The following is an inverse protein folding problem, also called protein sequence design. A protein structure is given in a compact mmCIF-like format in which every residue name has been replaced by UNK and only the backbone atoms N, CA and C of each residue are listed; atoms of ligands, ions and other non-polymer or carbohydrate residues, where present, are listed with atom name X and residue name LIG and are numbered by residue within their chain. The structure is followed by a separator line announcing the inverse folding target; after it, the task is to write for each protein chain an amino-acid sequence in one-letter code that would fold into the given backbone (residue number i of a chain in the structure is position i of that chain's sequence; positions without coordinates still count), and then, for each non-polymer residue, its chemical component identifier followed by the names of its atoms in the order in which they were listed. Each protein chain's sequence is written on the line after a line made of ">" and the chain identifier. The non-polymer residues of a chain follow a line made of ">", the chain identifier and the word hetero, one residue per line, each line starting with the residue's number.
data_IF_163805729211
#
_entry.id   IF_163805729211
#
_cell.length_a   1.000
_cell.length_b   1.000
_cell.length_c   1.000
_cell.angle_alpha   90.00
_cell.angle_beta   90.00
_cell.angle_gamma   90.00
#
_symmetry.space_group_name_H-M   'P 1'
#
loop_
_entity.id
_entity.type
_entity.pdbx_description
1 polymer ?
#
# COMPACT_ATOMS: atom_id res chain seq x y z
N UNK A 1 12.57 40.82 25.78
CA UNK A 1 11.38 40.33 26.05
C UNK A 1 10.79 39.18 25.38
N UNK A 2 12.03 39.21 23.84
CA UNK A 2 11.61 37.90 23.37
C UNK A 2 12.50 36.78 23.80
N UNK A 3 13.22 36.63 24.32
CA UNK A 3 14.36 35.74 24.90
C UNK A 3 13.55 34.93 25.90
N UNK A 4 12.90 35.16 26.96
CA UNK A 4 12.39 34.63 28.12
C UNK A 4 11.23 34.01 27.48
N UNK A 5 10.75 33.80 26.70
CA UNK A 5 9.69 33.84 25.76
C UNK A 5 9.91 32.53 25.13
N UNK A 6 11.09 32.60 24.49
CA UNK A 6 11.70 30.99 23.27
C UNK A 6 12.51 29.95 24.60
N UNK A 7 12.83 30.69 25.85
CA UNK A 7 13.39 29.52 27.05
C UNK A 7 12.59 28.89 27.35
N UNK A 8 11.12 29.75 27.61
CA UNK A 8 9.91 29.20 28.30
C UNK A 8 9.04 27.72 27.09
N UNK A 9 9.32 28.45 26.05
CA UNK A 9 8.69 27.53 25.21
C UNK A 9 9.43 26.20 24.72
N UNK A 10 10.80 26.57 24.91
CA UNK A 10 12.05 25.32 24.66
C UNK A 10 11.98 24.53 25.36
N UNK A 11 11.70 24.56 27.39
CA UNK A 11 11.27 24.34 28.42
C UNK A 11 10.15 23.67 28.51
N UNK A 12 9.37 23.71 28.09
CA UNK A 12 7.99 23.46 27.61
C UNK A 12 7.78 22.41 27.14
N UNK A 13 8.33 22.55 26.19
CA UNK A 13 8.53 21.33 24.89
C UNK A 13 9.57 20.16 25.10
N UNK A 14 10.78 20.50 25.77
CA UNK A 14 11.33 19.69 26.39
C UNK A 14 10.18 18.70 27.44
N UNK A 15 9.69 19.69 28.57
CA UNK A 15 8.78 18.54 28.84
C UNK A 15 7.63 18.08 28.86
N UNK A 16 6.91 18.33 27.65
CA UNK A 16 5.99 17.39 27.29
C UNK A 16 6.50 16.43 26.69
N UNK A 17 7.70 16.45 25.95
CA UNK A 17 8.58 15.24 25.00
C UNK A 17 9.00 14.26 26.16
N UNK A 18 9.36 14.47 27.05
CA UNK A 18 9.99 13.98 28.32
C UNK A 18 8.42 13.58 28.77
N UNK A 19 7.25 13.66 28.94
CA UNK A 19 5.97 13.56 30.02
C UNK A 19 5.58 12.13 28.72
N UNK A 20 5.45 12.91 27.51
CA UNK A 20 5.12 12.12 26.36
C UNK A 20 5.97 10.84 26.38
N UNK A 21 6.88 10.73 26.20
CA UNK A 21 7.91 9.60 26.22
C UNK A 21 7.93 8.44 27.29
N UNK A 22 7.05 9.30 28.88
CA UNK A 22 7.08 8.18 30.29
C UNK A 22 5.85 7.59 29.94
N UNK A 23 5.09 8.39 29.74
CA UNK A 23 3.30 8.39 29.62
C UNK A 23 3.26 6.79 28.37
N UNK A 24 4.06 7.09 26.83
CA UNK A 24 3.97 5.87 26.08
C UNK A 24 4.73 4.81 26.75
N UNK A 25 6.00 4.89 27.37
CA UNK A 25 6.14 3.60 28.09
C UNK A 25 5.26 3.03 29.09
N UNK A 26 4.56 3.15 30.02
CA UNK A 26 3.37 3.16 30.34
C UNK A 26 2.62 2.79 30.07
N UNK A 27 2.12 2.92 29.00
CA UNK A 27 1.00 1.84 28.18
C UNK A 27 0.96 0.83 28.19
N UNK A 28 -0.04 0.09 28.67
CA UNK A 28 0.03 -1.50 28.28
C UNK A 28 0.29 -2.24 26.92
N UNK A 29 0.05 -1.21 25.69
CA UNK A 29 0.85 -1.84 24.37
C UNK A 29 2.02 -2.05 24.11
N UNK A 30 2.56 -0.84 24.99
CA UNK A 30 4.39 -0.27 24.84
C UNK A 30 4.91 -1.58 25.00
N UNK A 31 5.07 -2.81 25.40
CA UNK A 31 5.28 -4.15 26.00
C UNK A 31 5.25 -4.70 24.61
N UNK A 32 3.95 -4.84 24.38
CA UNK A 32 3.71 -5.67 22.97
C UNK A 32 4.67 -5.12 21.44
N UNK A 33 4.16 -3.62 21.38
CA UNK A 33 5.20 -3.12 20.59
C UNK A 33 6.65 -3.41 20.78
N UNK A 34 7.02 -2.88 21.82
CA UNK A 34 8.51 -3.20 22.18
C UNK A 34 8.88 -4.63 21.78
N UNK A 35 8.08 -5.59 22.13
CA UNK A 35 8.50 -7.07 21.76
C UNK A 35 8.74 -7.43 20.19
N UNK A 36 7.53 -6.59 19.52
CA UNK A 36 7.62 -6.55 17.98
C UNK A 36 8.63 -6.28 16.67
N UNK A 37 9.33 -5.14 18.16
CA UNK A 37 10.52 -4.46 17.76
C UNK A 37 11.88 -5.02 18.12
N UNK A 38 11.80 -5.93 19.21
CA UNK A 38 12.58 -6.59 19.90
C UNK A 38 12.90 -7.77 18.98
N UNK A 39 12.05 -8.65 19.12
CA UNK A 39 11.89 -9.83 18.09
C UNK A 39 12.03 -9.03 16.73
N UNK A 40 13.35 -9.69 15.92
CA UNK A 40 13.13 -9.41 14.40
C UNK A 40 12.28 -10.40 13.48
N UNK A 41 10.64 -10.29 14.19
CA UNK A 41 9.88 -11.19 13.46
C UNK A 41 9.79 -10.66 11.72
N UNK A 42 10.86 -11.04 11.25
CA UNK A 42 10.80 -11.12 9.96
C UNK A 42 9.70 -12.28 9.67
N UNK A 43 8.43 -12.01 9.42
CA UNK A 43 7.73 -12.65 9.12
C UNK A 43 7.60 -13.09 7.85
N UNK A 44 8.26 -14.49 7.96
CA UNK A 44 8.81 -15.43 7.00
C UNK A 44 7.45 -16.43 6.72
N UNK A 45 6.43 -15.63 6.84
CA UNK A 45 5.31 -16.38 6.10
C UNK A 45 5.66 -18.08 6.30
N UNK A 46 6.17 -17.90 7.32
CA UNK A 46 6.32 -19.52 8.09
C UNK A 46 4.64 -19.99 8.89
N UNK A 47 3.62 -19.82 8.36
CA UNK A 47 2.58 -20.97 9.08
C UNK A 47 3.85 -22.02 8.79
N UNK A 48 3.54 -22.64 10.88
CA UNK A 48 4.18 -23.95 10.89
C UNK A 48 4.29 -24.78 9.75
N UNK A 49 5.35 -25.40 9.39
CA UNK A 49 6.18 -26.19 8.31
C UNK A 49 5.27 -27.10 8.55
N UNK A 50 4.34 -27.59 7.22
CA UNK A 50 4.02 -28.45 6.23
C UNK A 50 5.32 -28.98 5.22
N UNK A 51 5.89 -29.15 5.65
CA UNK A 51 6.92 -29.78 5.26
C UNK A 51 6.69 -29.98 3.46
N UNK A 52 6.50 -28.89 3.12
CA UNK A 52 6.08 -28.59 1.70
C UNK A 52 7.31 -27.74 0.78
N UNK A 53 7.17 -27.80 -0.30
CA UNK A 53 8.37 -27.32 -0.95
C UNK A 53 7.90 -25.65 -0.56
N UNK A 54 8.21 -24.44 0.15
CA UNK A 54 7.77 -23.35 0.02
C UNK A 54 7.11 -22.35 -1.37
N UNK A 55 5.75 -21.48 -0.95
CA UNK A 55 5.45 -21.07 -2.34
C UNK A 55 6.21 -20.44 -3.38
N UNK A 56 5.66 -21.10 -4.24
CA UNK A 56 6.52 -20.80 -5.28
C UNK A 56 6.54 -20.09 -6.16
N UNK A 57 7.99 -18.98 -6.20
CA UNK A 57 7.64 -17.41 -6.72
C UNK A 57 6.73 -18.02 -8.10
N UNK A 58 6.02 -16.98 -8.46
CA UNK A 58 4.79 -17.03 -9.36
C UNK A 58 5.82 -16.84 -10.47
N UNK A 59 5.55 -18.03 -11.69
CA UNK A 59 6.78 -17.83 -12.57
C UNK A 59 6.09 -16.25 -13.33
N UNK A 60 7.28 -15.76 -14.05
CA UNK A 60 7.07 -14.52 -14.59
C UNK A 60 5.92 -13.79 -15.81
N UNK A 61 5.64 -15.47 -16.01
CA UNK A 61 4.52 -15.64 -17.03
C UNK A 61 3.24 -15.51 -16.50
N UNK A 62 3.23 -15.69 -14.50
CA UNK A 62 1.81 -15.52 -14.45
C UNK A 62 1.28 -14.03 -14.18
N UNK A 63 2.32 -12.97 -14.16
CA UNK A 63 1.72 -11.53 -14.03
C UNK A 63 0.82 -11.23 -15.25
N UNK A 64 -0.38 -10.54 -14.51
CA UNK A 64 -1.15 -9.97 -16.06
C UNK A 64 -0.26 -8.64 -16.88
N UNK A 65 -0.54 -8.79 -17.38
CA UNK A 65 -0.36 -7.16 -18.42
C UNK A 65 -1.33 -6.45 -18.05
N UNK A 66 -0.62 -5.03 -17.90
CA UNK A 66 -1.63 -3.80 -17.73
C UNK A 66 -2.35 -3.98 -19.37
N UNK A 67 -3.72 -3.48 -18.84
CA UNK A 67 -4.88 -3.17 -19.21
C UNK A 67 -4.52 -2.26 -20.89
N UNK A 68 -5.12 -2.52 -22.08
CA UNK A 68 -4.28 -1.11 -22.71
C UNK A 68 -5.33 0.44 -22.64
N UNK A 69 -6.50 0.34 -21.85
CA UNK A 69 -7.14 1.28 -21.34
C UNK A 69 -7.34 1.48 -20.19
N UNK A 70 -8.06 2.32 -19.43
CA UNK A 70 -8.09 2.20 -17.87
C UNK A 70 -8.32 3.32 -17.03
N UNK A 71 -8.64 3.24 -16.05
CA UNK A 71 -8.43 3.90 -14.77
C UNK A 71 -6.88 4.05 -13.92
N UNK A 72 -6.44 4.77 -13.68
CA UNK A 72 -5.13 4.22 -12.96
C UNK A 72 -5.61 4.88 -11.50
N UNK A 73 -5.14 4.38 -10.97
CA UNK A 73 -5.08 4.77 -9.13
C UNK A 73 -3.75 5.03 -8.34
N UNK A 74 -2.83 5.71 -8.18
CA UNK A 74 -1.88 5.81 -7.12
C UNK A 74 -2.65 5.57 -6.02
N UNK A 75 -1.73 4.42 -4.82
CA UNK A 75 -2.19 4.45 -4.06
C UNK A 75 -1.66 5.28 -2.74
N UNK A 76 -1.52 5.61 -2.24
CA UNK A 76 -0.54 6.36 -1.04
C UNK A 76 0.44 7.20 -2.09
N UNK A 77 0.36 7.84 -3.25
CA UNK A 77 0.70 8.55 -3.65
C UNK A 77 2.01 7.73 -4.44
N UNK A 78 2.13 6.46 -5.02
CA UNK A 78 2.72 5.47 -5.67
C UNK A 78 2.89 5.49 -7.12
N UNK A 79 4.12 5.91 -7.74
CA UNK A 79 4.37 6.23 -8.49
C UNK A 79 4.58 7.85 -8.70
N UNK A 80 5.53 8.21 -9.56
CA UNK A 80 5.02 9.49 -10.39
C UNK A 80 3.60 9.73 -11.43
N UNK A 81 2.76 11.09 -11.27
CA UNK A 81 1.94 11.73 -12.07
C UNK A 81 2.41 11.07 -13.61
N UNK A 82 3.08 11.22 -14.16
CA UNK A 82 3.66 11.44 -14.97
C UNK A 82 3.96 9.61 -15.53
N UNK A 83 4.39 8.87 -14.52
CA UNK A 83 4.50 7.64 -14.81
C UNK A 83 3.01 6.93 -15.15
N UNK A 84 2.40 7.33 -14.22
CA UNK A 84 0.86 6.67 -14.27
C UNK A 84 0.01 7.61 -15.65
N UNK A 85 0.50 8.45 -16.04
CA UNK A 85 -0.29 8.82 -17.60
C UNK A 85 0.33 8.06 -18.35
N UNK A 86 1.57 7.53 -18.43
CA UNK A 86 2.09 6.60 -19.38
C UNK A 86 2.20 5.27 -19.41
N UNK A 87 1.55 4.56 -18.42
CA UNK A 87 1.76 3.25 -17.87
C UNK A 87 0.80 2.79 -18.95
N UNK A 88 -0.64 3.43 -19.52
CA UNK A 88 -1.23 2.39 -20.78
C UNK A 88 -0.80 2.73 -21.82
N UNK A 89 -1.44 1.83 -22.83
CA UNK A 89 -0.85 2.39 -24.05
C UNK A 89 -1.89 3.31 -24.69
N UNK A 90 -3.07 3.20 -24.46
CA UNK A 90 -3.49 4.49 -24.42
C UNK A 90 -3.91 5.54 -23.60
N UNK A 91 -3.63 6.80 -23.62
CA UNK A 91 -3.43 7.23 -22.20
C UNK A 91 -5.18 6.86 -21.57
N UNK A 92 -4.67 6.70 -19.79
CA UNK A 92 -5.60 6.60 -19.07
C UNK A 92 -6.74 7.71 -18.95
N UNK A 93 -7.97 6.98 -18.65
CA UNK A 93 -9.13 8.42 -18.76
C UNK A 93 -9.14 9.00 -17.69
N UNK A 94 -8.37 8.47 -16.29
CA UNK A 94 -8.62 9.01 -15.14
C UNK A 94 -6.72 8.51 -14.41
N UNK A 95 -6.50 9.46 -13.72
CA UNK A 95 -5.31 9.34 -12.88
C UNK A 95 -6.18 9.95 -11.67
N UNK A 96 -6.46 8.94 -10.39
CA UNK A 96 -6.85 9.28 -8.93
C UNK A 96 -5.78 9.01 -8.29
N UNK A 97 -6.04 9.56 -6.82
CA UNK A 97 -5.27 9.15 -5.71
C UNK A 97 -6.24 8.62 -4.54
N UNK A 98 -5.86 7.61 -3.75
CA UNK A 98 -6.17 6.72 -2.50
C UNK A 98 -5.29 6.67 -1.98
N UNK A 99 -6.02 6.37 -0.37
CA UNK A 99 -4.45 6.20 0.69
C UNK A 99 -3.54 7.10 1.00
N UNK A 100 -3.01 6.33 1.71
CA UNK A 100 -2.12 7.22 2.57
C UNK A 100 -2.61 8.74 3.60
N UNK A 101 -2.26 9.72 3.12
CA UNK A 101 -2.97 10.72 4.24
C UNK A 101 -4.44 10.89 3.34
N UNK A 102 -5.60 10.14 2.82
CA UNK A 102 -6.69 10.39 2.22
C UNK A 102 -7.67 9.55 3.66
N UNK A 103 -8.29 10.31 3.61
CA UNK A 103 -9.91 9.74 4.35
C UNK A 103 -10.44 8.62 3.69
N UNK A 104 -11.13 7.87 4.47
CA UNK A 104 -12.04 7.23 3.94
C UNK A 104 -12.85 7.36 3.03
N UNK A 105 -13.59 8.45 3.09
CA UNK A 105 -14.82 9.29 2.11
C UNK A 105 -14.02 9.75 0.83
N UNK A 106 -12.64 10.53 1.19
CA UNK A 106 -12.21 10.17 -0.11
C UNK A 106 -11.46 9.20 -1.04
N UNK A 107 -11.58 8.15 0.01
CA UNK A 107 -11.43 7.03 -1.00
C UNK A 107 -12.39 6.83 -1.37
N UNK A 108 -13.45 6.47 -0.79
CA UNK A 108 -14.88 6.35 -1.80
C UNK A 108 -15.20 7.04 -2.69
N UNK A 109 -14.77 8.43 -2.39
CA UNK A 109 -15.29 9.22 -3.52
C UNK A 109 -13.85 8.91 -4.77
N UNK A 110 -12.97 8.63 -4.89
CA UNK A 110 -12.05 8.04 -5.30
C UNK A 110 -12.73 6.78 -6.19
N UNK A 111 -12.99 6.02 -5.52
CA UNK A 111 -14.13 4.62 -6.47
C UNK A 111 -15.31 5.10 -7.03
N UNK A 112 -16.19 6.24 -6.26
CA UNK A 112 -16.84 6.58 -7.19
C UNK A 112 -16.46 7.17 -8.38
N UNK A 113 -15.55 8.35 -8.68
CA UNK A 113 -15.04 8.58 -9.58
C UNK A 113 -14.31 7.18 -10.82
N UNK A 114 -14.05 6.45 -10.10
CA UNK A 114 -13.02 5.32 -11.19
C UNK A 114 -14.76 4.31 -11.51
N UNK A 115 -15.53 4.52 -11.02
CA UNK A 115 -16.76 3.72 -11.94
C UNK A 115 -17.42 3.94 -13.10
N UNK A 116 -16.48 3.65 -13.83
CA UNK A 116 -16.81 4.09 -15.20
C UNK A 116 -16.92 2.62 -16.40
N UNK A 117 -16.81 1.45 -15.80
CA UNK A 117 -17.32 0.29 -15.96
C UNK A 117 -15.92 0.14 -17.51
N UNK A 118 -15.02 0.79 -16.61
CA UNK A 118 -13.28 0.03 -17.00
C UNK A 118 -12.19 -0.46 -16.14
N UNK A 119 -11.29 -1.21 -16.72
CA UNK A 119 -10.46 -2.06 -15.63
C UNK A 119 -9.54 -0.39 -14.82
N UNK A 120 -9.39 -1.39 -14.02
CA UNK A 120 -8.80 -0.54 -12.98
C UNK A 120 -7.10 -0.85 -12.48
N UNK A 121 -5.88 0.10 -12.66
CA UNK A 121 -4.94 -0.09 -12.49
C UNK A 121 -4.43 0.65 -10.70
N UNK A 122 -3.95 0.03 -9.69
CA UNK A 122 -4.20 0.19 -8.64
C UNK A 122 -2.33 0.69 -8.54
N UNK A 123 -1.46 1.46 -8.56
CA UNK A 123 -0.26 1.67 -8.44
C UNK A 123 0.10 1.94 -6.77
N UNK A 124 0.83 0.51 -6.71
CA UNK A 124 1.70 0.26 -5.30
C UNK A 124 2.93 0.96 -5.00
N UNK A 125 3.44 0.97 -3.92
CA UNK A 125 5.14 0.84 -3.68
C UNK A 125 5.31 -0.52 -3.44
N UNK A 126 6.04 -1.18 -4.20
CA UNK A 126 6.49 -2.61 -4.15
C UNK A 126 7.15 -2.98 -3.32
N UNK A 127 8.08 -1.72 -2.49
CA UNK A 127 9.42 -1.97 -1.65
C UNK A 127 8.80 -2.15 -0.18
N UNK A 128 7.43 -2.11 0.10
CA UNK A 128 6.72 -1.81 1.08
C UNK A 128 6.10 -2.74 1.40
N UNK A 129 5.35 -3.57 1.81
CA UNK A 129 4.72 -4.85 2.56
C UNK A 129 3.43 -4.06 1.74
N UNK A 130 2.36 -5.07 1.41
CA UNK A 130 0.72 -4.85 1.58
C UNK A 130 0.49 -4.42 2.93
N UNK A 131 -0.55 -3.71 2.61
CA UNK A 131 -1.24 -2.69 4.19
C UNK A 131 -2.81 -3.72 4.68
N UNK A 132 -2.66 -3.12 5.31
CA UNK A 132 -4.65 -3.80 5.89
C UNK A 132 -5.48 -2.70 5.19
N UNK A 133 -5.25 -1.62 5.11
CA UNK A 133 -5.61 0.15 4.54
C UNK A 133 -5.56 -0.31 3.43
N UNK A 134 -4.64 -0.96 2.55
CA UNK A 134 -5.04 -1.54 1.26
C UNK A 134 -6.08 -2.66 1.13
N UNK A 135 -5.93 -3.70 2.16
CA UNK A 135 -6.91 -4.52 2.26
C UNK A 135 -8.39 -3.76 2.36
N UNK A 136 -8.59 -3.46 3.03
CA UNK A 136 -9.82 -2.48 3.59
C UNK A 136 -10.54 -1.99 2.05
N UNK A 137 -9.68 -0.97 1.56
CA UNK A 137 -9.72 -0.50 0.24
C UNK A 137 -9.85 -1.10 -1.06
N UNK A 138 -9.21 -2.53 -1.11
CA UNK A 138 -9.69 -3.73 -2.25
C UNK A 138 -11.19 -4.22 -1.77
N UNK A 139 -11.81 -4.33 -0.37
CA UNK A 139 -12.88 -4.27 -0.12
C UNK A 139 -14.23 -3.54 -0.25
N UNK A 140 -13.54 -2.69 -0.51
CA UNK A 140 -15.00 -1.16 -0.41
C UNK A 140 -14.81 -1.59 -2.02
N UNK A 141 -13.63 -1.70 -2.85
CA UNK A 141 -13.56 -1.27 -4.47
C UNK A 141 -14.40 -2.56 -4.99
N UNK A 142 -14.53 -3.49 -4.26
CA UNK A 142 -15.01 -4.63 -4.82
C UNK A 142 -16.64 -4.83 -4.19
N UNK A 143 -17.75 -3.72 -3.55
CA UNK A 143 -18.27 -3.28 -3.18
C UNK A 143 -19.06 -2.20 -4.08
N UNK A 144 -17.88 -1.38 -4.44
CA UNK A 144 -18.47 0.05 -5.33
C UNK A 144 -18.29 -0.02 -6.35
N UNK A 145 -17.64 -0.94 -6.96
CA UNK A 145 -17.44 -1.43 -8.67
C UNK A 145 -18.52 -2.35 -9.30
N UNK A 146 -18.50 -2.24 -10.40
CA UNK A 146 -19.20 -3.53 -10.94
C UNK A 146 -18.43 -4.91 -10.75
N UNK A 147 -18.59 -6.12 -10.72
CA UNK A 147 -18.46 -6.92 -10.52
C UNK A 147 -17.52 -7.71 -10.84
N UNK A 148 -17.76 -7.42 -12.68
CA UNK A 148 -16.79 -7.54 -13.86
C UNK A 148 -15.90 -6.46 -13.71
N UNK A 149 -15.61 -5.80 -12.95
CA UNK A 149 -14.81 -4.45 -13.10
C UNK A 149 -13.06 -5.61 -12.91
N UNK A 150 -12.13 -5.15 -13.99
CA UNK A 150 -10.84 -6.51 -13.78
C UNK A 150 -10.24 -4.98 -12.43
N UNK A 151 -9.50 -5.52 -12.08
CA UNK A 151 -8.35 -5.10 -11.06
C UNK A 151 -7.14 -5.80 -10.77
N UNK A 152 -6.62 -4.69 -11.72
CA UNK A 152 -4.47 -5.18 -11.48
C UNK A 152 -4.22 -4.07 -10.34
N UNK A 153 -3.43 -4.66 -9.58
CA UNK A 153 -2.37 -4.48 -8.67
C UNK A 153 -1.31 -4.20 -9.11
N UNK A 154 -0.49 -3.17 -9.21
CA UNK A 154 0.99 -3.33 -10.05
C UNK A 154 2.02 -2.48 -9.00
N UNK A 155 2.60 -3.76 -8.25
CA UNK A 155 3.95 -2.85 -7.28
C UNK A 155 5.02 -2.04 -7.78
N UNK A 156 5.38 -1.40 -7.75
CA UNK A 156 6.79 -0.40 -8.88
C UNK A 156 7.63 -0.91 -7.98
N UNK A 157 8.72 -0.68 -8.12
CA UNK A 157 10.14 -1.04 -7.15
C UNK A 157 10.55 0.87 -7.18
N UNK A 158 10.51 1.66 -7.79
CA UNK A 158 10.47 3.25 -7.45
C UNK A 158 9.61 3.44 -8.32
N UNK A 159 9.67 5.09 -7.66
CA UNK A 159 8.15 6.12 -8.02
C UNK A 159 8.49 6.32 -9.66
N UNK A 160 9.31 6.12 -10.31
CA UNK A 160 10.01 6.16 -11.72
C UNK A 160 9.96 5.01 -12.47
N UNK A 161 10.10 4.01 -11.89
CA UNK A 161 10.57 2.75 -12.62
C UNK A 161 9.38 1.49 -12.61
N UNK A 162 9.21 0.85 -13.69
CA UNK A 162 8.04 0.33 -14.44
C UNK A 162 9.22 -1.53 -13.65
N UNK A 163 10.18 -1.57 -13.40
CA UNK A 163 10.80 -2.57 -13.46
C UNK A 163 10.21 -3.70 -12.38
N UNK A 164 10.61 -4.73 -12.60
CA UNK A 164 10.03 -5.98 -11.67
C UNK A 164 10.27 -6.19 -9.93
N UNK A 165 9.78 -5.93 -9.30
CA UNK A 165 9.94 -5.98 -7.88
C UNK A 165 10.48 -7.14 -7.79
N UNK A 166 11.47 -7.37 -6.54
CA UNK A 166 12.14 -8.34 -5.96
C UNK A 166 11.31 -9.70 -5.47
N UNK A 167 11.72 -11.19 -6.13
CA UNK A 167 11.10 -12.19 -5.79
C UNK A 167 10.84 -12.60 -4.75
N UNK A 168 10.99 -12.08 -3.68
CA UNK A 168 10.47 -12.27 -2.49
C UNK A 168 9.19 -11.70 -2.07
N UNK A 169 9.22 -10.30 -2.78
CA UNK A 169 8.40 -9.04 -2.35
C UNK A 169 7.29 -9.60 -3.17
N UNK A 170 7.50 -9.86 -4.56
CA UNK A 170 6.85 -10.13 -5.18
C UNK A 170 5.75 -11.37 -5.08
N UNK A 171 6.56 -12.62 -4.43
CA UNK A 171 5.71 -14.01 -3.50
C UNK A 171 4.89 -12.92 -2.18
N UNK A 172 5.14 -11.89 -1.89
CA UNK A 172 4.48 -11.76 -0.79
C UNK A 172 3.00 -10.70 -1.35
N UNK A 173 3.53 -10.12 -2.35
CA UNK A 173 2.42 -9.30 -3.21
C UNK A 173 1.21 -10.51 -3.31
N UNK A 174 1.70 -11.42 -4.53
CA UNK A 174 1.13 -12.32 -4.79
C UNK A 174 0.23 -13.24 -4.00
N UNK A 175 0.89 -13.76 -2.35
CA UNK A 175 -0.30 -13.90 -1.50
C UNK A 175 -1.18 -13.03 -0.98
N UNK A 176 -1.09 -11.61 -0.96
CA UNK A 176 -1.73 -10.85 -0.58
C UNK A 176 -2.91 -10.26 -2.10
N UNK A 177 -3.20 -10.87 -2.67
CA UNK A 177 -3.94 -10.77 -4.10
C UNK A 177 -4.15 -11.72 -4.52
N UNK A 178 -4.13 -12.87 -3.90
CA UNK A 178 -4.66 -14.03 -3.49
C UNK A 178 -5.67 -14.35 -2.53
N UNK A 179 -5.70 -13.37 -1.41
CA UNK A 179 -6.66 -13.10 -0.16
C UNK A 179 -8.03 -12.29 -1.31
N UNK A 180 -7.47 -11.54 -1.88
CA UNK A 180 -8.56 -10.62 -2.76
C UNK A 180 -8.99 -10.69 -3.62
N UNK A 181 -9.00 -12.09 -4.40
CA UNK A 181 -9.80 -12.06 -5.48
C UNK A 181 -10.93 -11.36 -6.22
N UNK A 182 -11.24 -11.29 -7.29
CA UNK A 182 -10.85 -11.39 -8.22
C UNK A 182 -9.57 -10.09 -8.49
N UNK A 183 -9.32 -9.52 -8.07
CA UNK A 183 -7.56 -8.71 -8.25
C UNK A 183 -6.84 -9.60 -8.67
N UNK A 184 -5.93 -8.90 -9.61
CA UNK A 184 -4.68 -9.44 -9.98
C UNK A 184 -3.29 -9.19 -9.88
N UNK A 185 -2.46 -9.08 -9.73
CA UNK A 185 -1.12 -9.21 -9.74
C UNK A 185 -0.57 -8.91 -11.07
N UNK A 186 -0.39 -7.98 -11.16
CA UNK A 186 0.04 -6.89 -12.72
C UNK A 186 2.13 -7.03 -13.01
N UNK A 187 2.22 -6.93 -13.95
CA UNK A 187 3.82 -6.82 -13.95
C UNK A 187 3.58 -5.23 -15.67
N UNK A 188 4.45 -4.64 -14.82
CA UNK A 188 4.90 -3.09 -15.42
C UNK A 188 4.93 -3.47 -16.94
#
# INVERSE_FOLDING_TARGET
>A
VLLPRLVLLGLARLHLNHRAGVLLQRHPGWAALRQRFATPWVDSGQAPAADGPGPAVPPAGALAPPPESGVVIRWAGAGSADLARNLLQDAPMQVLEAGGSASLEQDRDTLTRADLGLPVVLLTRGWEPPTGELADFLDDARDSLPADTDIVLLPLIADDETAIVDGALLAQWQRFVDRHRPVRLGRP
#
